data_IF_616526243800
#
_entry.id   IF_616526243800
#
_cell.length_a   1.000
_cell.length_b   1.000
_cell.length_c   1.000
_cell.angle_alpha   90.00
_cell.angle_beta   90.00
_cell.angle_gamma   90.00
#
_symmetry.space_group_name_H-M   'P 1'
#
loop_
_entity.id
_entity.type
_entity.pdbx_description
1 polymer ?
#
# COMPACT_ATOMS: atom_id res chain seq x y z
N UNK A 1 -19.02 1.85 -14.63
CA UNK A 1 -17.52 1.24 -14.04
C UNK A 1 -16.77 1.91 -14.45
N UNK A 2 -16.87 2.70 -15.08
CA UNK A 2 -15.24 3.98 -15.44
C UNK A 2 -15.07 4.86 -13.94
N UNK A 3 -15.84 5.34 -13.05
CA UNK A 3 -16.01 6.66 -12.10
C UNK A 3 -15.60 5.78 -11.05
N UNK A 4 -15.75 4.30 -10.91
CA UNK A 4 -15.08 3.32 -9.53
C UNK A 4 -13.62 3.44 -9.82
N UNK A 5 -13.45 2.84 -11.28
CA UNK A 5 -11.81 2.67 -11.65
C UNK A 5 -11.14 4.01 -10.78
N UNK A 6 -11.31 5.46 -11.36
CA UNK A 6 -11.02 6.26 -11.27
C UNK A 6 -11.17 7.05 -9.88
N UNK A 7 -12.26 6.63 -8.96
CA UNK A 7 -11.72 6.28 -7.94
C UNK A 7 -11.25 5.48 -7.38
N UNK A 8 -10.64 4.62 -7.58
CA UNK A 8 -9.15 3.51 -7.09
C UNK A 8 -8.16 4.18 -7.41
N UNK A 9 -8.01 4.80 -8.48
CA UNK A 9 -6.44 5.58 -8.74
C UNK A 9 -6.50 6.65 -8.36
N UNK A 10 -7.88 7.56 -7.84
CA UNK A 10 -7.24 9.01 -7.11
C UNK A 10 -6.55 7.78 -5.81
N UNK A 11 -7.62 7.10 -4.67
CA UNK A 11 -7.27 6.41 -4.00
C UNK A 11 -5.65 5.67 -3.65
N UNK A 12 -4.93 5.43 -4.62
CA UNK A 12 -3.91 5.03 -5.09
C UNK A 12 -2.91 6.09 -5.06
N UNK A 13 -3.07 7.30 -5.57
CA UNK A 13 -2.24 7.47 -5.78
C UNK A 13 -2.21 9.19 -4.85
N UNK A 14 -3.40 9.06 -4.05
CA UNK A 14 -3.72 10.11 -3.07
C UNK A 14 -3.04 9.77 -1.82
N UNK A 15 -2.95 8.45 -1.46
CA UNK A 15 -2.09 7.64 -0.47
C UNK A 15 -0.90 8.30 -0.65
N UNK A 16 0.29 8.03 -1.22
CA UNK A 16 1.65 8.32 -1.72
C UNK A 16 1.82 9.88 -1.70
N UNK A 17 0.66 10.96 -2.26
CA UNK A 17 0.58 12.34 -2.36
C UNK A 17 0.94 13.19 -0.74
N UNK A 18 -0.49 12.38 0.14
CA UNK A 18 -0.06 12.49 1.57
C UNK A 18 0.72 12.58 2.36
N UNK A 19 0.90 11.10 2.62
CA UNK A 19 2.30 10.65 3.31
C UNK A 19 3.39 11.54 2.77
N UNK A 20 3.63 11.39 1.49
CA UNK A 20 5.17 12.60 1.29
C UNK A 20 4.93 13.78 1.71
N UNK A 21 4.02 14.50 1.32
CA UNK A 21 3.57 15.99 1.80
C UNK A 21 3.78 16.05 3.28
N UNK A 22 3.19 15.31 4.12
CA UNK A 22 2.77 15.23 5.59
C UNK A 22 4.19 14.68 5.89
N UNK A 23 4.87 13.42 5.78
CA UNK A 23 6.47 13.44 6.54
C UNK A 23 7.10 13.94 5.94
N UNK A 24 7.54 14.87 4.72
CA UNK A 24 8.34 16.37 4.72
C UNK A 24 8.32 17.14 5.15
N UNK A 25 7.18 17.69 5.90
CA UNK A 25 6.59 18.55 6.81
C UNK A 25 6.58 18.07 8.48
N UNK A 26 7.02 17.04 8.71
CA UNK A 26 6.13 16.27 9.88
C UNK A 26 7.60 16.20 11.17
N UNK A 27 7.63 17.29 12.32
CA UNK A 27 8.33 17.22 13.28
C UNK A 27 8.48 15.65 13.90
N UNK A 28 10.08 15.94 14.21
CA UNK A 28 10.76 14.50 14.28
C UNK A 28 10.77 13.31 13.39
N UNK A 29 10.12 13.59 12.39
CA UNK A 29 10.15 12.20 11.85
C UNK A 29 10.97 12.11 10.83
N UNK A 30 11.74 11.10 10.59
CA UNK A 30 12.86 10.84 9.38
C UNK A 30 12.33 9.55 8.55
N UNK A 31 12.11 10.35 6.82
CA UNK A 31 12.24 9.57 6.07
C UNK A 31 12.79 8.05 5.48
N UNK A 32 14.08 8.55 6.17
CA UNK A 32 15.11 7.87 5.81
C UNK A 32 14.89 6.44 6.88
N UNK A 33 14.38 6.36 7.82
CA UNK A 33 14.33 5.45 9.11
C UNK A 33 12.94 4.64 9.31
N UNK A 34 12.34 5.49 9.48
CA UNK A 34 10.97 5.56 10.00
C UNK A 34 10.15 5.34 8.84
N UNK A 35 8.81 4.50 9.62
CA UNK A 35 8.18 3.94 8.16
C UNK A 35 6.84 4.92 7.84
N UNK A 36 6.02 4.63 7.30
CA UNK A 36 5.08 5.56 6.79
C UNK A 36 3.88 5.33 7.78
N UNK A 37 3.58 4.03 8.29
CA UNK A 37 2.58 3.97 9.49
C UNK A 37 3.25 5.00 10.83
N UNK A 38 4.44 5.32 11.20
CA UNK A 38 4.51 6.15 12.15
C UNK A 38 3.88 7.59 12.03
N UNK A 39 3.80 7.85 10.74
CA UNK A 39 2.64 9.24 10.91
C UNK A 39 1.58 9.35 11.01
N UNK A 40 1.43 8.29 11.70
CA UNK A 40 -0.02 8.22 11.94
C UNK A 40 -0.29 8.54 13.62
N UNK A 41 1.14 8.39 14.03
CA UNK A 41 1.02 9.04 15.78
C UNK A 41 1.43 10.49 15.65
N UNK A 42 1.55 10.75 16.43
CA UNK A 42 1.52 12.56 17.30
C UNK A 42 0.18 13.34 17.05
N UNK A 43 0.27 14.66 16.83
CA UNK A 43 -0.61 15.18 17.00
C UNK A 43 -1.63 15.35 15.72
N UNK A 44 -0.92 15.17 14.79
CA UNK A 44 -1.57 15.49 13.32
C UNK A 44 -1.60 13.57 13.04
N UNK A 45 -1.36 12.63 13.25
CA UNK A 45 -1.42 11.65 13.34
C UNK A 45 -2.83 11.16 13.17
N UNK A 46 -3.70 11.63 12.99
CA UNK A 46 -5.02 12.06 12.38
C UNK A 46 -4.36 11.82 10.90
N UNK A 47 -3.97 12.62 10.22
CA UNK A 47 -3.88 13.25 9.05
C UNK A 47 -3.82 11.55 7.96
N UNK A 48 -2.43 10.74 8.30
CA UNK A 48 -1.94 9.83 7.66
C UNK A 48 -3.37 8.26 8.21
N UNK A 49 -3.64 8.35 9.14
CA UNK A 49 -5.45 7.61 9.54
C UNK A 49 -6.63 7.91 8.99
N UNK A 50 -6.73 9.32 8.72
CA UNK A 50 -7.65 9.38 7.11
C UNK A 50 -7.11 9.03 5.92
N UNK A 51 -5.85 8.91 5.75
CA UNK A 51 -5.14 8.93 4.56
C UNK A 51 -5.15 7.50 4.52
N UNK A 52 -4.93 6.37 4.83
CA UNK A 52 -5.03 5.07 5.06
C UNK A 52 -5.98 4.54 4.77
N UNK A 53 -7.59 4.98 5.57
CA UNK A 53 -9.07 4.30 5.36
C UNK A 53 -9.78 4.88 4.24
N UNK A 54 -9.47 6.33 3.50
CA UNK A 54 -10.16 6.90 2.43
C UNK A 54 -9.52 6.03 1.56
N UNK A 55 -7.68 5.94 1.59
CA UNK A 55 -7.33 5.50 -0.20
C UNK A 55 -7.57 3.93 -0.01
N UNK A 56 -7.78 3.51 1.17
CA UNK A 56 -8.34 1.58 1.28
C UNK A 56 -9.05 1.40 0.49
N UNK A 57 -10.38 2.61 1.54
CA UNK A 57 -11.71 2.46 0.90
C UNK A 57 -12.40 2.58 -0.78
N UNK A 58 -11.03 3.43 -1.72
CA UNK A 58 -11.62 3.76 -2.66
C UNK A 58 -10.63 2.88 -3.80
N UNK A 59 -9.75 2.70 -3.26
CA UNK A 59 -9.06 1.08 -3.77
C UNK A 59 -9.74 -0.23 -4.10
N UNK A 60 -10.69 -0.32 -2.61
CA UNK A 60 -11.80 -1.04 -2.82
C UNK A 60 -12.95 -1.34 -3.52
N UNK A 61 -13.30 0.27 -3.66
CA UNK A 61 -14.21 0.84 -4.38
C UNK A 61 -14.15 0.11 -6.12
N UNK A 62 -12.59 0.03 -6.23
CA UNK A 62 -11.78 -0.07 -7.28
C UNK A 62 -12.06 -1.23 -8.12
N UNK A 63 -12.04 -2.29 -6.85
CA UNK A 63 -11.88 -3.67 -7.26
C UNK A 63 -13.12 -4.17 -7.83
N UNK A 64 -14.30 -3.32 -7.73
CA UNK A 64 -15.57 -3.69 -8.05
C UNK A 64 -15.92 -3.49 -9.63
N UNK A 65 -14.95 -2.72 -10.42
CA UNK A 65 -15.29 -2.62 -11.92
C UNK A 65 -13.93 -3.62 -12.13
N UNK A 66 -13.23 -4.19 -11.89
CA UNK A 66 -11.90 -4.59 -12.05
C UNK A 66 -12.91 -5.76 -13.08
N UNK A 67 -13.62 -6.64 -12.61
CA UNK A 67 -13.76 -7.80 -13.18
C UNK A 67 -14.52 -7.56 -14.98
N UNK A 68 -15.22 -6.61 -14.63
CA UNK A 68 -15.94 -5.97 -15.77
C UNK A 68 -14.76 -5.01 -16.87
N UNK A 69 -13.79 -4.24 -16.29
CA UNK A 69 -12.99 -3.59 -17.18
C UNK A 69 -11.91 -4.72 -17.77
N UNK A 70 -11.07 -5.68 -17.20
CA UNK A 70 -10.58 -6.20 -17.13
C UNK A 70 -10.74 -8.09 -17.87
N UNK A 71 -11.98 -8.28 -17.70
CA UNK A 71 -12.18 -9.91 -17.70
C UNK A 71 -12.18 -10.07 -19.32
N UNK A 72 -11.65 -10.78 -19.65
CA UNK A 72 -11.55 -11.59 -21.10
C UNK A 72 -12.64 -12.75 -21.11
N UNK A 73 -13.46 -12.63 -22.36
CA UNK A 73 -14.86 -13.23 -22.14
C UNK A 73 -14.58 -14.45 -21.92
N UNK A 74 -15.48 -15.74 -21.55
CA UNK A 74 -14.79 -17.11 -21.34
C UNK A 74 -13.64 -17.53 -20.52
N UNK A 75 -13.08 -16.62 -20.04
CA UNK A 75 -12.30 -16.65 -18.80
C UNK A 75 -12.36 -16.37 -17.52
N UNK A 76 -11.93 -16.80 -16.01
CA UNK A 76 -12.17 -16.77 -14.92
C UNK A 76 -10.72 -14.94 -14.70
N UNK A 77 -10.75 -14.82 -15.69
CA UNK A 77 -9.49 -13.99 -15.58
C UNK A 77 -9.70 -12.20 -14.60
N UNK A 78 -10.62 -11.69 -14.85
CA UNK A 78 -10.70 -10.47 -13.95
C UNK A 78 -10.79 -10.91 -12.20
N UNK A 79 -11.51 -11.87 -12.33
CA UNK A 79 -12.14 -12.10 -10.37
C UNK A 79 -10.83 -12.63 -9.43
N UNK A 80 -10.14 -13.06 -9.78
CA UNK A 80 -9.00 -13.01 -8.98
C UNK A 80 -8.06 -11.95 -8.35
N UNK A 81 -7.68 -10.95 -9.76
CA UNK A 81 -7.53 -9.39 -9.92
C UNK A 81 -8.10 -8.45 -8.91
N UNK A 82 -9.30 -8.68 -9.26
CA UNK A 82 -10.49 -7.74 -8.07
C UNK A 82 -9.97 -8.34 -6.47
N UNK A 83 -10.31 -9.80 -6.45
CA UNK A 83 -10.11 -10.11 -5.03
C UNK A 83 -8.96 -9.52 -4.26
N UNK A 84 -7.80 -9.40 -5.15
CA UNK A 84 -6.18 -8.93 -4.62
C UNK A 84 -6.19 -7.51 -4.53
N UNK A 85 -6.95 -6.88 -5.48
CA UNK A 85 -6.95 -5.38 -5.12
C UNK A 85 -8.07 -5.03 -4.26
N UNK A 86 -9.05 -5.71 -3.87
CA UNK A 86 -10.59 -5.76 -2.99
C UNK A 86 -9.53 -6.05 -1.28
N UNK A 87 -9.05 -6.71 -1.35
CA UNK A 87 -8.21 -7.09 0.16
C UNK A 87 -7.22 -6.16 0.31
N UNK A 88 -6.45 -6.14 -0.82
CA UNK A 88 -5.00 -4.96 -0.32
C UNK A 88 -6.00 -3.62 0.18
N UNK A 89 -6.73 -3.15 -0.34
CA UNK A 89 -7.88 -2.25 -0.12
C UNK A 89 -8.12 -2.04 1.15
N UNK A 90 -8.87 -2.89 1.78
CA UNK A 90 -9.46 -3.42 2.90
C UNK A 90 -8.11 -3.51 3.84
N UNK A 91 -7.50 -4.22 3.79
CA UNK A 91 -5.52 -4.00 4.24
C UNK A 91 -5.14 -2.75 4.54
N UNK A 92 -5.18 -2.08 3.79
CA UNK A 92 -4.74 -0.74 3.29
C UNK A 92 -5.47 -0.04 5.15
N UNK A 93 -6.78 0.32 5.03
CA UNK A 93 -8.09 0.34 5.73
C UNK A 93 -7.89 0.17 7.21
N UNK A 94 -7.89 -1.07 7.38
CA UNK A 94 -7.73 -1.47 8.74
C UNK A 94 -6.41 -1.22 8.90
N UNK A 95 -5.01 -0.86 8.91
CA UNK A 95 -3.66 -0.48 9.01
C UNK A 95 -4.30 0.98 9.31
N UNK A 96 -5.10 1.78 8.62
CA UNK A 96 -5.73 3.36 9.19
C UNK A 96 -6.47 2.60 11.04
N UNK A 97 -7.13 1.93 10.99
CA UNK A 97 -8.14 1.52 11.88
C UNK A 97 -7.47 0.85 13.24
N UNK A 98 -6.46 -0.20 13.21
CA UNK A 98 -5.19 0.05 14.03
C UNK A 98 -4.11 0.53 13.72
N UNK A 99 -3.49 1.57 14.59
CA UNK A 99 -2.55 2.46 14.67
C UNK A 99 -1.38 1.29 15.18
N UNK A 100 -0.28 1.66 14.81
CA UNK A 100 0.84 0.92 15.37
C UNK A 100 1.45 1.88 17.05
N UNK A 101 1.99 1.19 17.77
CA UNK A 101 2.57 2.09 18.76
C UNK A 101 3.70 3.02 18.85
N UNK A 102 4.04 3.61 19.37
CA UNK A 102 5.45 4.23 19.31
C UNK A 102 6.02 3.53 19.49
N UNK A 103 7.48 3.29 19.12
CA UNK A 103 8.66 3.03 18.72
C UNK A 103 9.93 4.16 18.10
N UNK A 104 11.39 3.55 18.50
CA UNK A 104 11.84 3.57 17.87
C UNK A 104 12.48 5.29 17.38
N UNK A 105 12.31 5.97 18.75
CA UNK A 105 12.12 7.60 18.60
C UNK A 105 11.41 8.10 17.89
N UNK A 106 10.34 7.57 17.69
CA UNK A 106 8.89 8.46 16.99
C UNK A 106 7.35 8.03 17.87
N UNK A 107 6.71 8.97 18.48
CA UNK A 107 6.89 10.33 18.07
C UNK A 107 8.06 10.95 19.35
N UNK A 108 8.48 12.75 19.20
CA UNK A 108 9.31 13.19 19.87
C UNK A 108 8.76 12.47 21.50
N UNK A 109 10.01 12.06 22.36
CA UNK A 109 9.61 11.50 23.48
C UNK A 109 9.46 9.92 23.73
N UNK A 110 9.63 9.70 22.62
CA UNK A 110 9.40 8.15 22.66
C UNK A 110 10.98 7.52 22.73
N UNK A 111 11.12 6.13 23.46
CA UNK A 111 12.78 5.60 23.71
C UNK A 111 12.90 5.40 22.25
N UNK A 112 14.24 5.39 22.05
CA UNK A 112 14.63 5.28 20.76
C UNK A 112 15.31 3.62 21.03
N UNK A 113 14.04 2.43 20.74
CA UNK A 113 13.89 1.28 20.92
C UNK A 113 12.57 0.67 20.79
N UNK A 114 12.41 -0.58 20.44
CA UNK A 114 11.07 -1.34 21.00
C UNK A 114 10.59 -1.39 21.90
N UNK A 115 9.00 -1.07 21.71
CA UNK A 115 8.66 -1.76 23.49
C UNK A 115 9.04 -3.08 23.90
N UNK A 116 8.55 -3.35 25.03
CA UNK A 116 8.73 -4.85 25.79
C UNK A 116 7.19 -5.50 25.39
N UNK A 117 6.16 -4.86 24.83
CA UNK A 117 5.20 -5.37 24.42
C UNK A 117 4.71 -4.79 23.61
N UNK A 118 3.99 -5.03 22.25
CA UNK A 118 3.18 -4.34 21.57
C UNK A 118 1.75 -4.62 21.90
N UNK A 119 1.20 -3.17 22.21
CA UNK A 119 -0.08 -3.58 22.05
C UNK A 119 -1.02 -4.38 21.03
N UNK A 120 -2.63 -4.56 21.48
CA UNK A 120 -3.31 -5.58 20.64
C UNK A 120 -3.80 -4.32 19.14
N UNK A 121 -3.58 -2.92 19.24
CA UNK A 121 -3.62 -2.46 18.02
C UNK A 121 -2.42 -2.37 16.97
N UNK A 122 -1.17 -2.50 17.79
CA UNK A 122 -0.14 -2.79 16.54
C UNK A 122 -0.19 -4.07 16.52
N UNK A 123 -0.35 -5.12 16.79
CA UNK A 123 -0.16 -6.43 16.13
C UNK A 123 -1.55 -6.54 15.16
N UNK A 124 -2.78 -5.97 15.55
CA UNK A 124 -3.51 -6.03 14.38
C UNK A 124 -3.50 -4.92 13.14
N UNK A 125 -2.35 -3.98 13.28
CA UNK A 125 -1.76 -2.98 12.36
C UNK A 125 -0.98 -3.37 11.43
N UNK A 126 0.02 -4.40 12.23
CA UNK A 126 0.86 -5.44 11.09
C UNK A 126 0.83 -6.54 10.57
N UNK A 127 -0.46 -6.92 10.83
CA UNK A 127 -1.19 -8.68 10.65
C UNK A 127 -1.52 -7.72 9.28
N UNK A 128 -2.32 -6.28 9.56
CA UNK A 128 -3.12 -5.50 8.34
C UNK A 128 -1.69 -5.17 7.07
N UNK A 129 -0.86 -4.72 7.78
CA UNK A 129 0.47 -3.96 7.51
C UNK A 129 1.15 -5.77 6.01
N UNK A 130 1.23 -6.60 7.19
CA UNK A 130 1.60 -8.07 6.08
C UNK A 130 0.78 -8.11 4.93
N UNK A 131 -0.42 -8.32 5.21
CA UNK A 131 -0.93 -8.76 3.56
C UNK A 131 -1.16 -7.37 2.72
N UNK A 132 -0.89 -5.90 3.41
CA UNK A 132 -0.60 -5.05 2.22
C UNK A 132 1.08 -5.86 1.48
N UNK A 133 1.78 -5.56 2.45
CA UNK A 133 2.72 -6.02 1.64
C UNK A 133 3.16 -7.24 1.12
N UNK A 134 2.13 -8.19 1.31
CA UNK A 134 2.01 -9.62 0.54
C UNK A 134 1.14 -9.18 -1.23
N UNK A 135 0.01 -8.42 -0.27
CA UNK A 135 -0.54 -8.23 -2.23
C UNK A 135 -0.09 -6.78 -3.04
N UNK A 136 0.82 -6.29 -2.45
CA UNK A 136 2.00 -5.18 -3.46
C UNK A 136 2.77 -5.65 -4.66
N UNK A 137 3.16 -6.99 -4.02
CA UNK A 137 3.98 -7.56 -5.05
C UNK A 137 2.50 -8.23 -5.77
N UNK A 138 1.99 -9.14 -4.95
CA UNK A 138 1.04 -10.28 -5.22
C UNK A 138 -0.08 -9.61 -6.12
N UNK A 139 -0.70 -8.33 -6.33
CA UNK A 139 -1.86 -7.76 -6.97
C UNK A 139 -1.00 -7.95 -8.54
N UNK A 140 0.27 -6.81 -8.80
CA UNK A 140 0.70 -7.24 -9.86
C UNK A 140 1.38 -8.29 -10.35
N UNK A 141 1.53 -8.94 -10.02
CA UNK A 141 1.93 -10.32 -10.22
C UNK A 141 0.59 -11.07 -11.03
N UNK A 142 -0.66 -11.20 -10.38
CA UNK A 142 -1.59 -11.56 -10.48
C UNK A 142 -1.98 -11.36 -12.00
N UNK A 143 -1.88 -9.21 -12.14
CA UNK A 143 -2.28 -9.34 -13.48
C UNK A 143 -1.18 -9.40 -14.71
N UNK A 144 0.04 -9.52 -14.06
CA UNK A 144 0.36 -10.16 -14.96
C UNK A 144 0.22 -11.55 -16.02
N UNK A 145 -0.37 -12.14 -15.44
CA UNK A 145 -1.03 -13.61 -16.01
C UNK A 145 -2.82 -13.30 -16.29
N UNK A 146 -3.32 -12.26 -15.99
CA UNK A 146 -5.10 -11.99 -16.32
C UNK A 146 -4.92 -10.89 -17.32
N UNK A 147 -4.15 -10.11 -17.44
CA UNK A 147 -4.69 -9.03 -18.17
C UNK A 147 -3.86 -9.67 -20.17
N UNK A 148 -4.77 -9.24 -20.78
CA UNK A 148 -4.72 -9.52 -22.14
C UNK A 148 -3.13 -9.09 -23.10
N UNK A 149 -3.27 -7.80 -22.46
CA UNK A 149 -2.62 -6.73 -22.97
C UNK A 149 -1.18 -6.80 -22.96
N UNK A 150 0.13 -7.28 -23.56
CA UNK A 150 1.25 -7.47 -23.57
C UNK A 150 2.03 -6.68 -22.76
N UNK A 151 1.84 -5.32 -22.76
CA UNK A 151 2.65 -4.19 -22.43
C UNK A 151 2.30 -3.94 -20.71
N UNK A 152 1.10 -4.59 -20.80
CA UNK A 152 0.52 -4.17 -19.13
C UNK A 152 0.82 -5.55 -18.12
N UNK A 153 1.25 -7.18 -19.37
CA UNK A 153 1.42 -8.21 -18.92
C UNK A 153 2.77 -7.79 -18.12
N UNK A 154 3.82 -7.82 -19.32
CA UNK A 154 5.25 -7.58 -19.10
C UNK A 154 5.52 -6.53 -17.80
N UNK A 155 4.77 -5.24 -18.01
CA UNK A 155 4.80 -4.02 -16.63
C UNK A 155 4.40 -4.70 -15.54
N UNK A 156 3.62 -5.55 -15.26
CA UNK A 156 3.31 -5.90 -14.45
C UNK A 156 4.17 -6.63 -13.22
N UNK A 157 4.08 -7.77 -14.25
CA UNK A 157 5.15 -8.54 -14.12
C UNK A 157 6.45 -8.34 -12.86
N UNK A 158 7.42 -7.46 -14.29
CA UNK A 158 8.21 -6.35 -13.35
C UNK A 158 8.38 -5.53 -12.13
N UNK A 159 7.16 -4.96 -12.23
CA UNK A 159 6.60 -4.47 -10.95
C UNK A 159 6.21 -5.40 -10.00
N UNK A 160 5.60 -5.98 -10.00
CA UNK A 160 5.41 -7.41 -8.89
C UNK A 160 6.61 -8.17 -8.58
N UNK A 161 7.84 -8.40 -9.14
CA UNK A 161 9.30 -8.94 -8.96
C UNK A 161 9.71 -7.65 -8.13
N UNK A 162 9.74 -6.61 -8.56
CA UNK A 162 10.39 -5.62 -8.13
C UNK A 162 9.95 -5.00 -6.34
N UNK A 163 8.90 -5.13 -6.25
CA UNK A 163 7.94 -4.86 -5.30
C UNK A 163 8.07 -5.93 -4.25
N UNK A 164 8.43 -7.59 -5.15
CA UNK A 164 8.23 -8.30 -4.13
C UNK A 164 9.80 -8.35 -3.28
N UNK A 165 10.98 -8.07 -4.32
CA UNK A 165 12.35 -7.59 -3.52
C UNK A 165 12.21 -6.63 -3.05
N UNK A 166 11.54 -5.45 -2.75
CA UNK A 166 11.58 -4.20 -1.63
C UNK A 166 10.90 -4.34 -0.70
N UNK A 167 9.62 -5.97 -0.78
CA UNK A 167 8.93 -5.89 0.42
C UNK A 167 9.75 -6.86 1.43
N UNK A 168 10.98 -8.12 0.88
CA UNK A 168 11.68 -8.73 1.39
C UNK A 168 12.79 -8.04 2.29
N UNK A 169 13.19 -6.75 1.04
CA UNK A 169 14.28 -5.98 1.61
C UNK A 169 13.87 -5.17 2.74
N UNK A 170 12.69 -4.41 2.78
CA UNK A 170 12.33 -3.55 3.66
C UNK A 170 11.67 -4.45 5.11
N UNK A 171 11.37 -5.94 5.51
CA UNK A 171 11.22 -6.72 6.12
C UNK A 171 12.41 -6.55 6.98
N UNK A 172 13.65 -7.44 5.60
CA UNK A 172 14.55 -7.81 6.87
C UNK A 172 15.28 -6.10 7.77
N UNK A 173 15.26 -5.12 6.72
CA UNK A 173 15.49 -3.95 7.38
C UNK A 173 14.52 -3.23 8.72
N UNK A 174 13.24 -3.57 8.29
CA UNK A 174 12.51 -3.43 9.61
C UNK A 174 12.93 -4.02 10.68
N UNK A 175 13.12 -5.88 10.56
CA UNK A 175 13.63 -6.33 11.69
C UNK A 175 14.95 -6.03 12.68
N UNK A 176 16.01 -5.74 11.63
CA UNK A 176 17.09 -5.79 11.99
C UNK A 176 17.45 -3.86 12.71
N UNK A 177 16.13 -3.18 12.55
CA UNK A 177 16.11 -1.70 13.02
C UNK A 177 17.16 -0.66 12.04
N UNK A 178 16.92 -1.53 10.32
CA UNK A 178 18.11 -0.32 9.51
C UNK A 178 17.72 0.76 9.53
N UNK A 179 18.72 1.63 9.41
CA UNK A 179 18.48 3.18 9.29
C UNK A 179 17.97 3.73 7.92
N UNK A 180 17.71 2.59 7.25
CA UNK A 180 17.09 3.05 5.84
C UNK A 180 15.73 2.05 5.55
N UNK A 181 15.13 1.64 6.34
CA UNK A 181 14.19 0.38 6.46
C UNK A 181 12.47 1.21 5.81
N UNK A 182 12.48 2.93 6.20
CA UNK A 182 11.52 3.63 5.80
C UNK A 182 11.64 4.02 4.53
N UNK A 183 12.65 4.09 3.97
CA UNK A 183 12.80 4.69 2.56
C UNK A 183 13.08 3.50 1.60
N UNK A 184 12.76 2.15 2.13
CA UNK A 184 13.09 1.10 1.21
C UNK A 184 11.20 0.90 1.26
N UNK A 185 11.11 0.84 2.54
CA UNK A 185 9.45 1.13 2.71
C UNK A 185 8.49 2.13 1.75
N UNK A 186 9.10 3.37 2.04
CA UNK A 186 8.38 3.77 0.83
C UNK A 186 8.32 3.56 -0.95
N UNK A 187 9.93 3.37 -0.77
CA UNK A 187 9.71 3.09 -2.59
C UNK A 187 9.18 1.95 -2.75
N UNK A 188 9.00 0.85 -2.43
CA UNK A 188 7.82 -0.44 -2.51
C UNK A 188 6.49 0.19 -2.42
N UNK A 189 5.94 0.93 -1.69
CA UNK A 189 4.75 1.54 -1.72
C UNK A 189 4.32 2.08 -3.14
N UNK A 190 5.39 3.49 -2.80
CA UNK A 190 5.14 4.03 -4.30
C UNK A 190 5.08 3.23 -5.52
N UNK A 191 6.15 2.22 -5.62
CA UNK A 191 6.16 0.96 -7.00
C UNK A 191 5.00 0.76 -7.29
N UNK A 192 4.24 0.02 -5.85
CA UNK A 192 3.38 -1.04 -6.25
C UNK A 192 1.67 0.07 -6.21
N UNK A 193 1.50 0.75 -5.72
CA UNK A 193 0.57 2.29 -5.74
C UNK A 193 0.12 2.74 -7.17
N UNK A 194 1.18 3.12 -7.41
CA UNK A 194 1.64 4.64 -8.46
C UNK A 194 1.13 3.30 -9.94
N UNK A 195 1.37 2.13 -10.08
CA UNK A 195 0.86 1.07 -10.75
C UNK A 195 -0.31 0.81 -11.09
N UNK A 196 -1.04 0.28 -9.57
CA UNK A 196 -2.17 0.08 -9.43
C UNK A 196 -3.12 1.67 -9.87
N UNK A 197 -2.78 2.56 -9.74
CA UNK A 197 -3.48 3.77 -10.29
C UNK A 197 -3.35 4.14 -11.68
N UNK A 198 -2.15 3.52 -12.26
CA UNK A 198 -2.03 3.48 -13.45
C UNK A 198 -2.71 2.60 -14.31
N UNK A 199 -2.93 0.88 -13.85
CA UNK A 199 -3.56 0.34 -14.08
C UNK A 199 -4.76 0.43 -14.43
N UNK A 200 -5.80 1.42 -13.06
CA UNK A 200 -6.97 1.93 -12.92
C UNK A 200 -7.51 2.63 -14.23
N UNK A 201 -6.35 3.99 -14.35
CA UNK A 201 -6.54 4.64 -15.22
C UNK A 201 -6.54 4.60 -16.59
N UNK A 202 -5.26 3.65 -16.74
CA UNK A 202 -4.77 3.43 -18.48
C UNK A 202 -5.07 2.19 -18.81
N UNK A 203 -5.23 1.08 -17.97
CA UNK A 203 -5.55 -0.35 -18.12
C UNK A 203 -6.37 -0.26 -19.51
N UNK A 204 -5.92 -1.69 -19.98
CA UNK A 204 -6.52 -2.31 -21.11
C UNK A 204 -7.76 -2.47 -20.77
N UNK A 205 -9.00 -1.62 -21.52
CA UNK A 205 -10.60 -2.09 -21.50
C UNK A 205 -10.73 -0.56 -20.47
N UNK A 206 -10.45 0.37 -20.38
CA UNK A 206 -10.88 1.68 -19.76
C UNK A 206 -11.25 2.42 -20.27
N UNK A 207 -11.03 2.36 -21.85
CA UNK A 207 -11.27 3.61 -23.04
C UNK A 207 -12.89 2.91 -23.50
#
# INVERSE_FOLDING_TARGET
MTPLLWAGAAGAWLFNVVFLVDGLTRPGYHPFRQPVSALALGSRGWVQTVNFVVSGLLITAGAFAVPGAFGVPGTFGGVPLALAVGVLGLALAASGVFRMDPMRGYPPGTPDTDPEEHSRAHRLHDAAGGVVFLLLPGTPLVAAFTLGDPVWQWGSGIVGVAAAVGTGVFGQAWENDARYAGLVQRATILLGLVWLGALFAFGPGTA
#
